data_IF_456270291975
#
_entry.id   IF_456270291975
#
_cell.length_a   1.000
_cell.length_b   1.000
_cell.length_c   1.000
_cell.angle_alpha   90.00
_cell.angle_beta   90.00
_cell.angle_gamma   90.00
#
_symmetry.space_group_name_H-M   'P 1'
#
loop_
_entity.id
_entity.type
_entity.pdbx_description
1 polymer ?
#
# COMPACT_ATOMS: atom_id res chain seq x y z
N UNK A 1 -16.70 7.81 0.19
CA UNK A 1 -15.91 8.31 1.76
C UNK A 1 -15.15 7.61 2.64
N UNK A 2 -14.07 7.73 2.83
CA UNK A 2 -12.99 6.70 4.08
C UNK A 2 -13.59 7.09 5.23
N UNK A 3 -13.52 5.86 6.24
CA UNK A 3 -13.62 5.62 7.77
C UNK A 3 -12.56 5.24 8.54
N UNK A 4 -11.95 5.81 9.62
CA UNK A 4 -10.61 5.66 10.55
C UNK A 4 -11.04 4.56 10.83
N UNK A 5 -9.92 3.43 10.70
CA UNK A 5 -9.61 2.12 11.11
C UNK A 5 -8.80 2.27 12.15
N UNK A 6 -8.45 1.92 13.34
CA UNK A 6 -7.54 0.95 14.03
C UNK A 6 -6.60 0.12 14.03
N UNK A 7 -5.40 -0.06 14.11
CA UNK A 7 -4.21 -0.93 13.47
C UNK A 7 -3.32 -1.50 14.99
N UNK A 8 -3.16 -2.68 15.11
CA UNK A 8 -2.24 -3.31 15.44
C UNK A 8 -2.82 -2.69 17.21
N UNK A 9 -4.22 -3.33 17.62
CA UNK A 9 -4.77 -3.08 18.70
C UNK A 9 -5.16 -1.79 18.83
N UNK A 10 -5.16 -0.69 17.77
CA UNK A 10 -5.56 0.95 18.30
C UNK A 10 -4.11 1.35 18.49
N UNK A 11 -2.89 1.10 18.36
CA UNK A 11 -1.71 1.80 18.67
C UNK A 11 -1.55 2.58 17.24
N UNK A 12 -1.87 2.37 16.20
CA UNK A 12 -2.15 2.85 15.44
C UNK A 12 -2.91 3.01 14.62
N UNK A 13 -3.34 4.32 13.79
CA UNK A 13 -4.41 4.28 12.84
C UNK A 13 -4.44 4.81 11.47
N UNK A 14 -5.41 4.85 10.68
CA UNK A 14 -5.41 4.92 9.32
C UNK A 14 -7.32 5.18 8.63
N UNK A 15 -7.15 5.66 7.35
CA UNK A 15 -8.63 5.67 6.82
C UNK A 15 -8.70 4.17 5.54
N UNK A 16 -9.78 4.08 6.05
CA UNK A 16 -9.99 2.97 4.69
C UNK A 16 -11.31 3.22 4.12
N UNK A 17 -11.87 3.25 2.76
CA UNK A 17 -13.16 3.22 2.14
C UNK A 17 -14.07 1.94 2.78
N UNK A 18 -15.06 2.12 2.60
CA UNK A 18 -16.12 0.95 2.89
C UNK A 18 -16.56 -0.30 2.35
N UNK A 19 -16.65 -1.25 2.86
CA UNK A 19 -16.55 -2.51 2.10
C UNK A 19 -14.98 -3.51 1.91
N UNK A 20 -14.28 -3.02 3.17
CA UNK A 20 -13.14 -3.63 3.11
C UNK A 20 -13.00 -4.39 4.62
N UNK A 21 -13.03 -5.40 4.31
CA UNK A 21 -12.71 -6.34 5.96
C UNK A 21 -11.17 -6.69 6.20
N UNK A 22 -11.11 -6.52 7.82
CA UNK A 22 -9.93 -7.27 7.89
C UNK A 22 -9.71 -8.69 8.00
N UNK A 23 -8.68 -9.72 7.11
CA UNK A 23 -8.28 -10.51 6.82
C UNK A 23 -8.16 -11.49 8.04
N UNK A 24 -7.38 -10.84 8.93
CA UNK A 24 -7.35 -11.74 10.63
C UNK A 24 -8.70 -12.07 11.16
N UNK A 25 -9.87 -12.01 10.95
CA UNK A 25 -11.04 -12.29 10.96
C UNK A 25 -11.47 -13.40 10.60
N UNK A 26 -10.56 -13.43 9.16
CA UNK A 26 -10.63 -15.18 8.52
C UNK A 26 -9.57 -16.20 8.88
N UNK A 27 -8.31 -15.45 9.03
CA UNK A 27 -7.20 -16.31 8.49
C UNK A 27 -6.05 -15.35 9.46
N UNK A 28 -5.13 -16.31 10.12
CA UNK A 28 -4.13 -16.21 10.58
C UNK A 28 -2.82 -15.17 9.69
N UNK A 29 -2.54 -14.06 10.42
CA UNK A 29 -1.73 -12.97 9.65
C UNK A 29 -0.46 -12.64 10.54
N UNK A 30 0.65 -12.29 10.13
CA UNK A 30 2.07 -11.92 11.17
C UNK A 30 1.12 -10.86 12.00
N UNK A 31 1.98 -10.81 13.09
CA UNK A 31 1.87 -10.01 14.19
C UNK A 31 2.23 -8.53 13.45
N UNK A 32 3.04 -8.57 12.57
CA UNK A 32 3.58 -7.05 12.07
C UNK A 32 3.04 -6.59 11.02
N UNK A 33 1.96 -7.17 10.62
CA UNK A 33 0.96 -6.92 9.60
C UNK A 33 -0.68 -6.89 9.75
N UNK A 34 -1.09 -5.54 9.30
CA UNK A 34 -2.59 -5.49 9.00
C UNK A 34 -2.91 -5.39 7.58
N UNK A 35 -3.35 -6.59 7.40
CA UNK A 35 -4.33 -7.13 5.77
C UNK A 35 -5.86 -6.87 6.06
N UNK A 36 -5.88 -6.11 4.74
CA UNK A 36 -7.28 -5.36 4.49
C UNK A 36 -7.62 -6.17 2.90
N UNK A 37 -8.67 -6.85 2.87
CA UNK A 37 -9.27 -7.36 1.61
C UNK A 37 -10.75 -6.54 1.46
N UNK A 38 -10.81 -6.06 -0.18
CA UNK A 38 -12.19 -5.81 -0.47
C UNK A 38 -13.58 -6.58 -0.94
N UNK A 39 -14.17 -6.90 -0.01
CA UNK A 39 -15.15 -7.56 0.50
C UNK A 39 -16.22 -7.45 -0.53
N UNK A 40 -16.48 -5.69 -1.51
CA UNK A 40 -17.85 -5.58 -2.13
C UNK A 40 -17.96 -6.54 -3.21
N UNK A 41 -19.60 -6.09 -3.50
CA UNK A 41 -19.79 -7.04 -4.61
C UNK A 41 -20.16 -6.42 -6.07
N UNK A 42 -19.83 -7.05 -6.84
CA UNK A 42 -20.05 -6.74 -8.09
C UNK A 42 -21.48 -5.76 -8.26
N UNK A 43 -21.81 -4.79 -9.31
CA UNK A 43 -23.11 -3.77 -8.69
C UNK A 43 -23.31 -2.81 -7.67
N UNK A 44 -22.19 -3.18 -6.48
CA UNK A 44 -22.16 -2.33 -5.52
C UNK A 44 -21.80 -0.93 -6.67
N UNK A 45 -22.18 0.51 -5.81
CA UNK A 45 -21.73 1.22 -6.29
C UNK A 45 -20.82 2.66 -4.87
N UNK A 46 -20.07 2.84 -4.97
CA UNK A 46 -19.11 3.03 -3.97
C UNK A 46 -18.70 4.81 -4.31
N UNK A 47 -18.52 4.99 -6.11
CA UNK A 47 -17.94 6.23 -6.29
C UNK A 47 -16.40 6.28 -6.23
N UNK A 48 -15.90 5.41 -5.61
CA UNK A 48 -14.75 5.70 -5.56
C UNK A 48 -13.50 5.34 -6.92
N UNK A 49 -14.18 4.40 -7.47
CA UNK A 49 -12.93 3.75 -8.73
C UNK A 49 -12.36 2.70 -8.57
N UNK A 50 -12.51 2.17 -7.45
CA UNK A 50 -11.98 0.83 -7.19
C UNK A 50 -13.11 0.00 -7.47
N UNK A 51 -12.33 -1.42 -7.89
CA UNK A 51 -12.55 -2.60 -8.20
C UNK A 51 -13.30 -3.21 -6.66
N UNK A 52 -12.82 -5.08 -6.96
CA UNK A 52 -13.96 -5.80 -6.12
C UNK A 52 -12.65 -6.53 -5.35
N UNK A 53 -11.45 -6.50 -5.68
CA UNK A 53 -10.60 -7.33 -5.48
C UNK A 53 -9.39 -6.78 -5.06
N UNK A 54 -9.51 -5.54 -4.81
CA UNK A 54 -8.11 -4.58 -4.22
C UNK A 54 -7.71 -5.45 -3.09
N UNK A 55 -6.15 -5.76 -2.52
CA UNK A 55 -6.05 -5.46 -0.89
C UNK A 55 -5.25 -4.59 -0.36
N UNK A 56 -5.16 -4.40 0.66
CA UNK A 56 -4.36 -3.51 1.05
C UNK A 56 -3.57 -4.08 2.52
N UNK A 57 -2.15 -3.58 2.58
CA UNK A 57 -1.26 -4.22 3.69
C UNK A 57 -0.89 -3.02 3.89
N UNK A 58 -0.44 -3.06 5.64
CA UNK A 58 0.38 -2.25 6.48
C UNK A 58 0.78 -2.90 7.11
N UNK A 59 2.40 -3.12 7.04
CA UNK A 59 3.62 -3.75 7.82
C UNK A 59 4.43 -2.71 8.08
N UNK A 60 4.96 -3.56 9.52
CA UNK A 60 5.73 -2.59 10.24
C UNK A 60 7.41 -3.66 10.09
N UNK A 61 8.14 -2.85 9.29
CA UNK A 61 9.05 -3.14 8.79
C UNK A 61 10.29 -2.83 9.51
N UNK A 62 11.58 -3.52 9.45
CA UNK A 62 12.99 -2.66 10.47
C UNK A 62 13.50 -2.04 9.43
N UNK A 63 14.19 -0.43 9.89
CA UNK A 63 14.34 0.31 9.14
C UNK A 63 15.93 -0.22 8.05
N UNK A 64 15.35 0.37 6.76
CA UNK A 64 16.49 0.04 5.82
C UNK A 64 17.38 0.88 6.02
N UNK A 65 18.74 0.33 5.62
CA UNK A 65 20.26 1.50 5.48
C UNK A 65 20.03 1.90 4.10
N UNK A 66 19.61 3.25 4.02
CA UNK A 66 19.36 3.82 2.36
C UNK A 66 20.30 5.27 2.93
N UNK A 67 20.92 5.77 1.82
CA UNK A 67 21.00 7.18 1.38
C UNK A 67 19.84 8.32 1.75
N UNK A 68 18.79 7.82 1.06
CA UNK A 68 17.17 8.80 1.39
C UNK A 68 16.42 7.77 1.50
N UNK A 69 15.16 8.76 1.74
CA UNK A 69 13.88 7.61 1.77
C UNK A 69 13.34 7.46 0.56
N UNK A 70 13.85 8.09 -0.54
CA UNK A 70 13.44 7.52 -1.91
C UNK A 70 14.31 6.38 -2.08
N UNK A 71 15.53 6.06 -2.34
CA UNK A 71 16.44 4.84 -1.80
C UNK A 71 15.48 3.95 -1.10
N UNK A 72 15.23 4.41 -0.22
CA UNK A 72 14.56 3.10 1.29
C UNK A 72 13.23 3.22 0.84
N UNK A 73 12.18 3.31 0.17
CA UNK A 73 11.34 2.89 -0.76
C UNK A 73 11.46 2.06 -1.95
N UNK A 74 12.36 2.58 -2.49
CA UNK A 74 12.58 1.11 -3.92
C UNK A 74 13.34 -0.05 -3.05
N UNK A 75 14.35 0.05 -2.15
CA UNK A 75 14.67 -0.98 -1.74
C UNK A 75 13.64 -2.02 -1.20
N UNK A 76 12.46 -1.35 -0.25
CA UNK A 76 10.79 -2.20 -0.15
C UNK A 76 10.10 -2.36 -1.06
N UNK A 77 10.25 -1.97 -2.33
CA UNK A 77 9.21 -2.25 -3.31
C UNK A 77 10.35 -3.21 -3.94
N UNK A 78 11.39 -3.48 -4.51
CA UNK A 78 12.46 -4.55 -4.85
C UNK A 78 12.33 -5.32 -4.06
N UNK A 79 12.26 -5.84 -2.70
CA UNK A 79 12.16 -6.77 -1.75
C UNK A 79 10.81 -7.53 -2.03
N UNK A 80 9.50 -6.57 -2.21
CA UNK A 80 8.19 -7.42 -2.22
C UNK A 80 7.68 -7.81 -3.29
N UNK A 81 8.62 -7.49 -4.69
CA UNK A 81 8.83 -8.15 -6.02
C UNK A 81 9.57 -9.46 -5.85
N UNK A 82 10.91 -9.03 -5.26
CA UNK A 82 11.20 -10.46 -5.48
C UNK A 82 10.64 -12.03 -4.69
N UNK A 83 9.89 -11.65 -3.49
CA UNK A 83 9.31 -12.59 -2.79
C UNK A 83 8.14 -13.04 -3.53
N UNK A 84 7.76 -12.26 -4.69
CA UNK A 84 6.80 -12.23 -5.19
C UNK A 84 7.39 -13.23 -6.44
N UNK A 85 8.61 -13.82 -6.41
CA UNK A 85 9.04 -15.04 -7.41
C UNK A 85 9.62 -13.57 -8.86
N UNK A 86 8.92 -12.30 -9.01
CA UNK A 86 9.12 -11.56 -9.79
C UNK A 86 10.75 -11.10 -9.98
N UNK A 87 11.45 -11.14 -10.97
CA UNK A 87 13.10 -11.02 -11.66
C UNK A 87 13.23 -9.63 -11.87
N UNK A 88 11.94 -9.00 -12.19
CA UNK A 88 12.37 -6.82 -12.19
C UNK A 88 11.02 -6.31 -12.31
N UNK A 89 10.89 -5.33 -11.45
CA UNK A 89 9.71 -4.61 -11.36
C UNK A 89 10.02 -3.37 -12.12
N UNK A 90 9.05 -2.30 -12.54
CA UNK A 90 8.99 -1.28 -13.05
C UNK A 90 8.55 -0.09 -12.29
N UNK A 91 9.35 0.63 -11.51
CA UNK A 91 9.25 1.43 -10.33
C UNK A 91 9.16 2.84 -10.68
N UNK A 92 7.57 3.61 -10.83
CA UNK A 92 7.56 5.21 -11.24
C UNK A 92 7.78 6.24 -10.45
N UNK A 93 7.49 7.14 -11.13
CA UNK A 93 8.19 8.92 -10.50
C UNK A 93 7.47 8.40 -8.99
N UNK A 94 8.46 8.58 -8.36
CA UNK A 94 7.92 8.52 -6.38
C UNK A 94 7.39 10.05 -5.90
N UNK A 95 6.44 10.16 -5.59
CA UNK A 95 5.80 11.37 -5.08
C UNK A 95 5.96 11.41 -3.43
N UNK A 96 6.12 12.61 -2.95
CA UNK A 96 5.85 12.68 -1.43
C UNK A 96 4.15 13.08 -0.86
N UNK A 97 4.02 12.55 -0.30
CA UNK A 97 2.89 12.81 0.33
C UNK A 97 3.32 12.82 1.99
N UNK A 98 2.63 13.99 2.68
CA UNK A 98 2.65 14.50 3.95
C UNK A 98 4.10 13.63 4.28
N UNK A 99 5.38 14.17 3.95
CA UNK A 99 7.02 13.66 4.37
C UNK A 99 7.41 12.48 3.64
N UNK A 100 5.93 11.73 3.63
CA UNK A 100 6.01 10.32 2.68
C UNK A 100 6.46 9.57 1.41
N UNK A 101 7.15 8.87 1.38
CA UNK A 101 7.16 8.73 0.07
C UNK A 101 6.62 7.30 -0.86
N UNK A 102 5.81 7.63 -1.93
CA UNK A 102 5.31 6.70 -2.46
C UNK A 102 5.39 6.38 -4.05
N UNK A 103 4.80 5.56 -4.71
CA UNK A 103 5.10 5.72 -5.61
C UNK A 103 3.94 4.26 -6.44
N UNK A 104 3.69 4.24 -7.50
CA UNK A 104 3.43 3.02 -8.20
C UNK A 104 4.06 2.03 -9.12
N UNK A 105 4.56 0.93 -8.90
CA UNK A 105 5.46 -0.18 -9.20
C UNK A 105 4.58 -1.41 -9.76
N UNK A 106 5.21 -2.23 -10.45
CA UNK A 106 4.25 -2.86 -11.84
C UNK A 106 5.49 -3.86 -12.11
N UNK A 107 5.06 -5.37 -12.33
CA UNK A 107 5.96 -6.12 -13.30
C UNK A 107 4.76 -6.45 -14.32
N UNK A 108 5.04 -7.86 -14.77
CA UNK A 108 3.98 -8.07 -15.49
C UNK A 108 2.61 -9.18 -15.37
N UNK A 109 2.33 -9.41 -13.91
CA UNK A 109 0.90 -9.81 -13.06
C UNK A 109 0.50 -9.02 -12.63
N UNK A 110 1.31 -8.18 -11.66
CA UNK A 110 0.99 -7.74 -10.63
C UNK A 110 1.23 -5.71 -10.85
N UNK A 111 0.24 -4.70 -10.08
CA UNK A 111 0.41 -3.45 -10.05
C UNK A 111 0.30 -3.48 -8.48
N UNK A 112 1.43 -2.70 -7.91
CA UNK A 112 1.45 -2.43 -6.56
C UNK A 112 1.71 -0.64 -6.35
N UNK A 113 0.22 0.12 -5.91
CA UNK A 113 0.98 1.19 -4.94
C UNK A 113 1.14 1.31 -3.48
N UNK A 114 2.41 1.80 -3.85
CA UNK A 114 3.10 1.46 -1.95
C UNK A 114 3.44 3.31 -1.46
N UNK A 115 3.47 3.21 -0.04
CA UNK A 115 4.02 4.44 0.26
C UNK A 115 4.91 3.59 1.55
N UNK A 116 5.87 4.44 1.66
CA UNK A 116 6.98 4.43 2.60
C UNK A 116 6.62 5.64 4.22
N UNK A 117 6.27 4.84 5.11
CA UNK A 117 6.62 6.79 6.54
C UNK A 117 7.61 5.77 7.67
N UNK A 118 8.42 6.80 7.44
CA UNK A 118 9.58 6.22 8.26
C UNK A 118 9.46 6.58 9.39
N UNK A 119 9.69 6.37 10.92
CA UNK A 119 9.79 6.52 12.11
C UNK A 119 10.73 5.73 12.60
N UNK A 120 11.77 7.57 12.18
CA UNK A 120 12.86 7.71 12.91
C UNK A 120 13.12 7.47 14.13
N UNK A 121 12.10 7.73 15.03
CA UNK A 121 12.89 7.80 16.72
C UNK A 121 12.59 6.17 17.13
N UNK A 122 11.94 5.41 16.49
CA UNK A 122 11.58 3.67 16.70
C UNK A 122 12.32 2.64 15.05
N UNK A 123 13.11 3.05 14.99
CA UNK A 123 14.18 2.66 13.70
C UNK A 123 12.95 1.38 12.72
N UNK A 124 12.06 2.00 12.70
CA UNK A 124 10.71 1.10 11.87
C UNK A 124 10.38 1.74 10.99
N UNK A 125 10.28 1.14 9.77
CA UNK A 125 9.70 1.14 8.46
C UNK A 125 8.17 0.62 8.20
N UNK A 126 7.55 2.24 8.14
CA UNK A 126 5.98 1.43 7.76
C UNK A 126 5.55 1.27 6.25
N UNK A 127 5.23 0.40 5.65
CA UNK A 127 5.17 0.13 4.14
C UNK A 127 3.84 -0.07 4.10
N UNK A 128 2.97 0.36 3.41
CA UNK A 128 1.49 0.61 3.18
C UNK A 128 1.32 0.14 1.62
N UNK A 129 0.89 -0.90 1.02
CA UNK A 129 0.74 -1.64 -0.07
C UNK A 129 -0.80 -1.35 -0.34
N UNK A 130 -1.42 -1.02 -1.16
CA UNK A 130 -2.47 -1.67 -2.24
C UNK A 130 -2.34 -2.17 -3.41
N UNK A 131 -2.72 -3.43 -3.49
CA UNK A 131 -2.58 -4.37 -4.58
C UNK A 131 -3.80 -4.20 -5.68
N UNK A 132 -3.42 -4.13 -6.74
CA UNK A 132 -4.23 -3.71 -7.97
C UNK A 132 -4.25 -4.77 -8.44
N UNK A 133 -5.49 -5.70 -8.61
CA UNK A 133 -5.74 -7.39 -9.32
C UNK A 133 -5.86 -7.06 -10.60
N UNK A 134 -5.56 -8.42 -11.08
CA UNK A 134 -5.79 -8.42 -12.77
C UNK A 134 -4.82 -8.53 -13.17
N UNK A 135 -5.27 -8.95 -14.73
CA UNK A 135 -3.89 -8.70 -15.91
C UNK A 135 -4.06 -7.55 -16.70
N UNK A 136 -5.10 -7.28 -16.67
CA UNK A 136 -5.47 -6.26 -17.52
C UNK A 136 -4.50 -4.75 -17.28
N UNK A 137 -4.34 -4.31 -16.06
CA UNK A 137 -3.55 -3.09 -15.45
C UNK A 137 -2.00 -3.10 -16.02
N UNK A 138 -1.45 -4.28 -15.94
CA UNK A 138 0.08 -4.54 -16.14
C UNK A 138 0.01 -4.31 -17.47
N UNK A 139 -0.59 -4.83 -18.25
CA UNK A 139 -0.68 -4.87 -19.82
C UNK A 139 -0.86 -3.30 -19.87
N UNK A 140 -2.03 -2.78 -19.70
CA UNK A 140 -2.06 -0.86 -20.12
C UNK A 140 -0.74 -0.87 -20.40
N UNK A 141 0.03 -0.78 -18.88
CA UNK A 141 1.17 -0.07 -18.24
C UNK A 141 2.42 -0.13 -19.24
N UNK A 142 2.56 -1.89 -19.95
CA UNK A 142 3.47 -2.28 -20.64
C UNK A 142 3.09 -1.63 -21.70
N UNK A 143 1.92 -1.29 -22.66
CA UNK A 143 1.59 -0.88 -23.91
C UNK A 143 1.48 0.88 -23.56
N UNK A 144 0.63 1.95 -22.96
CA UNK A 144 0.75 2.92 -22.61
C UNK A 144 2.00 3.95 -22.37
N UNK A 145 3.08 3.60 -22.86
CA UNK A 145 4.15 4.58 -22.42
C UNK A 145 4.16 4.61 -20.70
N UNK A 146 4.16 3.61 -20.28
CA UNK A 146 4.32 3.73 -18.20
C UNK A 146 3.41 4.72 -18.22
N UNK A 147 3.64 5.45 -17.12
CA UNK A 147 3.24 6.09 -16.05
C UNK A 147 1.69 7.41 -16.69
N UNK A 148 1.86 7.58 -18.13
CA UNK A 148 1.62 8.56 -18.77
C UNK A 148 0.21 8.40 -18.56
N UNK A 149 -0.40 7.50 -18.64
CA UNK A 149 -1.75 7.06 -18.93
C UNK A 149 -2.16 5.86 -18.09
N UNK A 150 -2.35 6.09 -16.42
CA UNK A 150 -2.34 5.33 -15.74
C UNK A 150 -4.34 4.95 -15.65
N UNK A 151 -4.69 3.40 -15.87
CA UNK A 151 -5.71 2.99 -15.43
C UNK A 151 -6.50 3.55 -14.77
N UNK A 152 -7.60 3.69 -14.90
CA UNK A 152 -8.38 4.43 -13.58
C UNK A 152 -8.36 3.50 -12.44
N UNK A 153 -8.80 2.12 -11.98
CA UNK A 153 -8.30 1.31 -10.72
C UNK A 153 -7.16 2.07 -10.69
N UNK A 154 -6.32 1.98 -11.04
CA UNK A 154 -4.92 1.88 -10.60
C UNK A 154 -4.60 3.64 -10.60
N UNK A 155 -5.32 4.70 -10.54
CA UNK A 155 -5.62 5.88 -10.10
C UNK A 155 -6.24 5.72 -8.84
N UNK A 156 -7.07 5.14 -8.90
CA UNK A 156 -8.01 5.61 -7.48
C UNK A 156 -7.54 4.31 -6.19
N UNK A 157 -6.76 3.55 -6.48
CA UNK A 157 -5.67 2.74 -5.36
C UNK A 157 -4.81 3.87 -4.90
N UNK A 158 -4.21 4.54 -6.17
CA UNK A 158 -3.06 5.96 -5.57
C UNK A 158 -3.67 6.18 -4.84
N UNK A 159 -5.03 7.29 -5.24
CA UNK A 159 -5.38 8.03 -4.26
C UNK A 159 -5.50 7.63 -2.93
N UNK A 160 -6.01 6.04 -3.21
CA UNK A 160 -6.96 5.39 -1.47
C UNK A 160 -5.07 5.73 -0.71
N UNK A 161 -4.29 5.04 -1.53
CA UNK A 161 -2.63 5.07 -0.49
C UNK A 161 -2.51 6.55 0.11
N UNK A 162 -2.60 7.56 -0.90
CA UNK A 162 -2.32 8.67 -0.67
C UNK A 162 -3.43 9.58 0.69
N UNK A 163 -4.26 8.65 0.40
CA UNK A 163 -5.57 9.24 1.37
C UNK A 163 -5.12 8.47 3.08
N UNK A 164 -4.52 7.69 3.08
CA UNK A 164 -3.90 6.82 4.01
C UNK A 164 -2.79 7.31 4.64
N UNK A 165 -1.62 7.63 4.19
CA UNK A 165 -0.67 7.89 4.34
C UNK A 165 -1.32 9.69 5.08
N UNK A 166 -1.92 10.21 4.59
CA UNK A 166 -2.13 12.00 5.10
C UNK A 166 -3.04 11.68 6.75
N UNK A 167 -3.67 10.15 6.64
CA UNK A 167 -4.12 9.70 8.27
C UNK A 167 -3.33 9.00 8.57
N UNK A 168 -2.56 8.95 8.55
CA UNK A 168 -1.81 7.64 9.30
C UNK A 168 -1.45 8.50 10.86
N UNK A 169 -1.20 8.13 11.69
CA UNK A 169 -1.06 8.65 13.06
C UNK A 169 -0.47 7.59 13.93
N UNK A 170 0.33 7.59 15.07
CA UNK A 170 0.88 6.69 15.77
C UNK A 170 0.54 7.24 17.27
N UNK A 171 -0.80 6.48 17.57
CA UNK A 171 -1.37 6.60 19.15
C UNK A 171 -0.63 6.39 20.32
N UNK A 172 -0.46 4.87 19.90
CA UNK A 172 0.39 4.57 21.40
C UNK A 172 1.78 4.25 20.61
N UNK A 173 2.96 4.89 21.23
CA UNK A 173 4.69 4.55 20.39
C UNK A 173 5.30 3.14 21.44
N UNK A 174 4.30 2.81 22.47
CA UNK A 174 4.62 1.54 23.46
C UNK A 174 5.00 0.38 22.77
N UNK A 175 4.20 0.22 21.16
CA UNK A 175 3.96 -0.66 20.30
C UNK A 175 5.36 -1.23 19.34
N UNK A 176 6.38 0.30 19.36
CA UNK A 176 7.66 0.13 19.07
C UNK A 176 8.56 -0.31 20.22
N UNK A 177 8.30 -0.55 21.62
CA UNK A 177 9.56 -0.36 22.64
C UNK A 177 9.44 -1.77 22.98
N UNK A 178 9.10 -2.96 22.33
CA UNK A 178 8.56 -4.58 22.81
C UNK A 178 10.04 -4.85 22.41
#
# INVERSE_FOLDING_TARGET
MTEFVSLYGGALRTVLPPGFIDASSLREVPDTQEVFVNARKDGDQYGDGLGIDESITVDLLERVDAFNDAQALKVHVEEIFELSGSKKCEIGPIEVVDGSQTCIAYDSQIVLCVGLIRLVQHETDVVLTVNVPGREAPIRLQQSQGYKELPQNVKSAYRLLKSMIKHFQVLDSSLFSQ
#
